data_IF_314220773651
#
_entry.id   IF_314220773651
#
_cell.length_a   1.000
_cell.length_b   1.000
_cell.length_c   1.000
_cell.angle_alpha   90.00
_cell.angle_beta   90.00
_cell.angle_gamma   90.00
#
_symmetry.space_group_name_H-M   'P 1'
#
loop_
_entity.id
_entity.type
_entity.pdbx_description
1 polymer ?
#
# COMPACT_ATOMS: atom_id res chain seq x y z
N UNK A 1 2.21 28.83 -14.24
CA UNK A 1 3.46 27.44 -13.88
C UNK A 1 3.10 26.70 -12.44
N UNK A 2 2.05 26.02 -12.63
CA UNK A 2 1.99 25.13 -11.27
C UNK A 2 2.92 24.48 -11.14
N UNK A 3 3.62 24.37 -9.75
CA UNK A 3 4.68 23.34 -9.39
C UNK A 3 4.39 22.49 -8.80
N UNK A 4 4.64 21.40 -9.59
CA UNK A 4 4.19 19.79 -8.72
C UNK A 4 4.86 20.01 -7.89
N UNK A 5 4.32 20.06 -6.24
CA UNK A 5 5.14 19.00 -4.85
C UNK A 5 4.56 18.20 -4.50
N UNK A 6 5.08 17.70 -3.68
CA UNK A 6 5.07 16.01 -3.35
C UNK A 6 5.59 16.64 -1.06
N UNK A 7 4.47 16.61 -0.86
CA UNK A 7 4.27 16.49 1.00
C UNK A 7 4.46 15.36 1.37
N UNK A 8 6.40 15.13 1.73
CA UNK A 8 6.50 14.21 2.66
C UNK A 8 6.83 14.57 4.09
N UNK A 9 6.12 14.06 4.98
CA UNK A 9 6.07 13.77 6.36
C UNK A 9 6.81 12.97 6.74
N UNK A 10 8.02 13.50 8.02
CA UNK A 10 8.65 12.98 8.44
C UNK A 10 8.03 12.30 9.85
N UNK A 11 8.18 10.91 10.05
CA UNK A 11 6.89 10.01 10.91
C UNK A 11 7.54 9.97 12.34
N UNK A 12 8.85 9.54 12.07
CA UNK A 12 9.89 9.85 12.81
C UNK A 12 9.18 9.87 14.49
N UNK A 13 8.88 10.70 15.27
CA UNK A 13 8.20 11.05 16.54
C UNK A 13 6.41 11.04 16.42
N UNK A 14 5.84 10.71 14.99
CA UNK A 14 4.54 10.58 14.76
C UNK A 14 3.76 9.63 16.02
N UNK A 15 2.83 10.28 16.44
CA UNK A 15 1.83 9.65 17.81
C UNK A 15 1.39 7.68 17.53
N UNK A 16 1.34 7.59 16.10
CA UNK A 16 1.21 5.92 15.46
C UNK A 16 2.23 4.94 15.03
N UNK A 17 3.31 5.87 15.06
CA UNK A 17 4.42 5.36 14.64
C UNK A 17 5.16 4.02 14.71
N UNK A 18 4.73 3.66 15.62
CA UNK A 18 4.81 2.26 15.85
C UNK A 18 3.94 1.34 15.80
N UNK A 19 2.15 1.54 15.87
CA UNK A 19 1.38 0.74 15.04
C UNK A 19 1.48 0.84 13.50
N UNK A 20 1.92 1.88 12.90
CA UNK A 20 2.51 1.66 11.61
C UNK A 20 3.81 0.49 10.99
N UNK A 21 5.08 0.67 11.92
CA UNK A 21 5.96 -0.16 12.23
C UNK A 21 5.54 -1.74 11.83
N UNK A 22 4.42 -1.89 12.92
CA UNK A 22 3.52 -3.24 13.58
C UNK A 22 3.13 -3.86 12.30
N UNK A 23 2.26 -2.85 11.93
CA UNK A 23 1.34 -3.38 10.45
C UNK A 23 1.95 -3.55 9.22
N UNK A 24 2.66 -3.08 8.94
CA UNK A 24 4.33 -3.41 8.07
C UNK A 24 4.52 -4.94 8.32
N UNK A 25 5.31 -4.54 9.02
CA UNK A 25 5.90 -5.91 9.77
C UNK A 25 5.23 -6.96 9.39
N UNK A 26 4.14 -7.13 9.86
CA UNK A 26 2.69 -8.20 9.78
C UNK A 26 2.23 -8.70 8.44
N UNK A 27 2.38 -7.12 7.39
CA UNK A 27 1.17 -7.76 6.30
C UNK A 27 2.34 -7.37 5.14
N UNK A 28 3.42 -7.31 4.94
CA UNK A 28 4.77 -7.52 4.38
C UNK A 28 5.10 -8.76 4.07
N UNK A 29 4.80 -9.31 4.32
CA UNK A 29 5.30 -10.96 4.25
C UNK A 29 4.24 -11.62 3.27
N UNK A 30 3.16 -11.13 3.82
CA UNK A 30 1.82 -11.45 3.37
C UNK A 30 1.87 -11.11 1.64
N UNK A 31 1.76 -9.95 1.99
CA UNK A 31 1.67 -9.13 0.17
C UNK A 31 2.48 -9.74 -0.60
N UNK A 32 3.73 -9.68 -0.08
CA UNK A 32 5.39 -9.99 -1.04
C UNK A 32 5.03 -11.40 -1.36
N UNK A 33 3.91 -12.57 -0.93
CA UNK A 33 4.12 -13.83 -1.09
C UNK A 33 3.08 -13.79 -2.44
N UNK A 34 2.16 -13.04 -2.02
CA UNK A 34 0.65 -12.74 -2.93
C UNK A 34 1.44 -12.19 -4.47
N UNK A 35 2.06 -10.90 -4.40
CA UNK A 35 2.75 -10.16 -5.50
C UNK A 35 3.93 -11.13 -6.13
N UNK A 36 4.61 -11.79 -5.71
CA UNK A 36 5.37 -13.12 -6.44
C UNK A 36 5.33 -12.91 -8.05
N UNK A 37 3.53 -13.62 -7.65
CA UNK A 37 3.01 -14.13 -8.95
C UNK A 37 2.45 -13.75 -10.30
N UNK A 38 1.64 -12.19 -9.27
CA UNK A 38 1.08 -11.20 -10.31
C UNK A 38 1.55 -9.61 -10.73
N UNK A 39 2.79 -9.60 -10.45
CA UNK A 39 3.79 -8.62 -10.51
C UNK A 39 5.22 -8.88 -11.01
N UNK A 40 6.01 -7.65 -11.64
CA UNK A 40 6.81 -7.54 -11.93
C UNK A 40 8.11 -7.38 -10.96
N UNK A 41 8.80 -8.02 -10.31
CA UNK A 41 9.62 -7.49 -9.39
C UNK A 41 10.86 -6.31 -9.92
N UNK A 42 11.22 -6.53 -11.27
CA UNK A 42 12.44 -5.59 -12.02
C UNK A 42 12.17 -6.08 -13.27
N UNK A 43 12.78 -5.10 -14.08
CA UNK A 43 12.98 -4.85 -16.16
C UNK A 43 13.33 -6.58 -16.30
N UNK A 44 14.23 -7.11 -15.24
CA UNK A 44 14.48 -8.50 -15.45
C UNK A 44 14.18 -9.63 -15.59
N UNK A 45 12.99 -9.42 -14.68
CA UNK A 45 11.91 -9.94 -14.70
C UNK A 45 10.65 -10.42 -15.55
N UNK A 46 10.53 -8.88 -15.82
CA UNK A 46 9.56 -8.46 -16.77
C UNK A 46 10.03 -9.46 -18.07
N UNK A 47 11.48 -9.29 -18.23
CA UNK A 47 11.90 -9.70 -19.66
C UNK A 47 11.24 -11.12 -19.75
N UNK A 48 11.98 -11.69 -18.82
CA UNK A 48 11.50 -13.64 -18.10
C UNK A 48 10.14 -13.79 -18.39
N UNK A 49 9.62 -13.23 -17.45
CA UNK A 49 7.85 -13.65 -17.97
C UNK A 49 7.05 -13.01 -19.46
N UNK A 50 7.47 -12.00 -20.05
CA UNK A 50 7.18 -11.53 -20.95
C UNK A 50 7.51 -12.85 -22.23
N UNK A 51 8.97 -13.15 -22.24
CA UNK A 51 9.21 -14.04 -23.08
C UNK A 51 8.50 -15.98 -22.65
N UNK A 52 8.31 -15.95 -21.38
CA UNK A 52 7.29 -16.96 -21.09
C UNK A 52 5.47 -16.71 -21.57
N UNK A 53 5.67 -15.64 -21.50
CA UNK A 53 4.28 -15.47 -21.85
C UNK A 53 3.79 -15.71 -23.79
N UNK A 54 4.84 -15.15 -24.35
CA UNK A 54 5.25 -15.30 -25.60
C UNK A 54 5.25 -16.83 -26.18
N UNK A 55 6.40 -17.54 -25.37
CA UNK A 55 6.38 -19.16 -25.53
C UNK A 55 5.21 -19.81 -25.27
N UNK A 56 4.76 -19.54 -24.90
CA UNK A 56 2.93 -20.18 -24.75
C UNK A 56 1.55 -19.89 -24.68
N UNK A 57 2.65 -19.03 -26.23
CA UNK A 57 1.71 -18.59 -27.68
C UNK A 57 0.56 -17.61 -27.22
N UNK A 58 0.57 -16.68 -26.05
CA UNK A 58 -0.21 -15.80 -25.32
C UNK A 58 0.19 -14.52 -26.11
N UNK A 59 1.17 -14.25 -26.26
CA UNK A 59 1.46 -12.92 -27.08
C UNK A 59 1.12 -13.35 -28.67
N UNK A 60 0.13 -12.09 -29.06
CA UNK A 60 -0.80 -12.33 -30.70
C UNK A 60 -0.46 -10.46 -31.18
N UNK A 61 -0.95 -11.04 -32.45
CA UNK A 61 -0.77 -9.63 -33.16
C UNK A 61 -1.88 -8.65 -32.75
N UNK A 62 -2.80 -9.20 -31.82
CA UNK A 62 -3.96 -8.88 -31.06
C UNK A 62 -3.75 -8.03 -29.60
N UNK A 63 -2.21 -8.57 -29.19
CA UNK A 63 -2.18 -8.18 -27.58
C UNK A 63 -1.79 -6.49 -27.64
N UNK A 64 -2.25 -5.93 -26.81
CA UNK A 64 -2.42 -4.68 -26.67
C UNK A 64 -1.42 -4.15 -25.03
N UNK A 65 -0.44 -3.44 -25.21
CA UNK A 65 -0.04 -2.91 -23.94
C UNK A 65 -0.16 -1.55 -24.14
N UNK A 66 -0.81 -1.41 -22.18
CA UNK A 66 -1.54 -0.39 -22.17
C UNK A 66 -0.47 0.03 -20.52
N UNK A 67 -0.50 1.57 -20.11
CA UNK A 67 0.02 1.59 -19.27
C UNK A 67 -0.85 3.15 -18.78
N UNK A 68 -1.30 2.68 -17.09
CA UNK A 68 -1.53 3.19 -16.14
C UNK A 68 -0.81 4.24 -15.69
N UNK A 69 -0.83 5.51 -15.37
CA UNK A 69 0.05 5.86 -14.03
C UNK A 69 -1.10 6.58 -13.16
N UNK A 70 -0.94 6.16 -11.80
CA UNK A 70 -1.52 7.10 -10.82
C UNK A 70 -1.21 8.32 -10.24
N UNK A 71 -1.77 9.29 -10.40
CA UNK A 71 -1.08 10.63 -9.91
C UNK A 71 -1.55 10.72 -8.60
N UNK A 72 -0.51 10.73 -7.65
CA UNK A 72 -0.18 11.38 -6.13
C UNK A 72 -0.99 10.36 -5.27
N UNK A 73 -0.90 8.53 -5.62
CA UNK A 73 -1.38 7.76 -4.94
C UNK A 73 -1.53 7.66 -3.30
N UNK A 74 -0.34 7.93 -2.67
CA UNK A 74 -0.38 7.99 -1.18
C UNK A 74 -1.10 9.04 -0.95
N UNK A 75 -1.34 9.81 -1.87
CA UNK A 75 -2.00 11.61 -0.66
C UNK A 75 -3.85 11.27 -1.08
N UNK A 76 -3.59 10.57 -1.91
CA UNK A 76 -4.64 10.19 -2.74
C UNK A 76 -6.18 8.90 -2.45
N UNK A 77 -5.53 7.96 -1.75
CA UNK A 77 -6.26 7.00 -1.75
C UNK A 77 -7.57 7.37 -0.54
N UNK A 78 -8.87 7.13 -1.28
CA UNK A 78 -9.97 7.07 -0.54
C UNK A 78 -9.77 5.97 1.15
N UNK A 79 -9.81 6.62 2.34
CA UNK A 79 -9.98 6.26 3.23
C UNK A 79 -10.60 4.85 3.33
N UNK A 80 -12.00 5.32 3.30
CA UNK A 80 -12.71 3.87 3.42
C UNK A 80 -12.94 2.93 2.65
N UNK A 81 -11.91 3.16 1.43
CA UNK A 81 -12.04 2.26 0.10
C UNK A 81 -10.59 1.44 0.57
N UNK A 82 -9.67 1.98 1.33
CA UNK A 82 -8.59 1.26 1.76
C UNK A 82 -8.31 0.57 2.71
N UNK A 83 -9.67 0.98 4.17
CA UNK A 83 -9.79 0.18 5.06
C UNK A 83 -10.95 -1.09 4.52
N UNK A 84 -11.65 -0.82 3.57
CA UNK A 84 -12.71 -2.04 2.86
C UNK A 84 -11.48 -3.06 2.21
N UNK A 85 -10.04 -2.60 1.62
CA UNK A 85 -9.42 -3.36 0.87
C UNK A 85 -8.38 -4.30 1.33
N UNK A 86 -8.24 -3.51 2.54
CA UNK A 86 -7.22 -4.25 3.61
C UNK A 86 -8.01 -5.39 3.98
N UNK A 87 -9.57 -5.24 4.42
CA UNK A 87 -10.00 -5.68 5.20
C UNK A 87 -10.31 -7.40 4.12
N UNK A 88 -10.80 -7.24 3.13
CA UNK A 88 -10.83 -8.43 2.17
C UNK A 88 -9.61 -8.90 1.85
N UNK A 89 -8.20 -7.96 2.32
CA UNK A 89 -7.47 -8.86 1.69
C UNK A 89 -6.61 -9.53 3.04
N UNK A 90 -7.14 -9.18 4.04
CA UNK A 90 -6.28 -10.29 5.23
C UNK A 90 -7.75 -11.08 5.83
N UNK A 91 -8.93 -11.14 5.27
CA UNK A 91 -9.74 -11.76 5.61
C UNK A 91 -9.60 -13.16 4.32
N UNK A 92 -9.22 -12.94 3.04
CA UNK A 92 -8.62 -13.74 2.24
C UNK A 92 -7.53 -14.34 2.74
N UNK A 93 -6.36 -13.80 3.79
CA UNK A 93 -5.29 -14.60 3.40
C UNK A 93 -5.09 -15.18 5.34
N UNK A 94 -5.91 -14.61 6.31
CA UNK A 94 -6.00 -15.67 7.23
C UNK A 94 -6.22 -16.77 7.31
N UNK A 95 -5.90 -17.26 8.97
CA UNK A 95 -6.44 -18.80 8.89
C UNK A 95 -7.45 -18.58 10.17
N UNK A 96 -8.73 -19.29 9.96
CA UNK A 96 -9.55 -18.84 10.92
C UNK A 96 -10.05 -17.21 11.53
N UNK A 97 -9.86 -16.59 10.72
CA UNK A 97 -9.97 -15.25 10.79
C UNK A 97 -9.12 -14.59 11.69
N UNK A 98 -7.60 -15.20 11.80
CA UNK A 98 -6.75 -14.50 12.39
C UNK A 98 -5.33 -14.39 11.08
N UNK A 99 -4.53 -13.24 11.38
CA UNK A 99 -3.65 -13.46 11.27
C UNK A 99 -2.04 -13.36 12.20
N UNK A 100 -1.34 -14.32 11.62
CA UNK A 100 -0.71 -14.87 12.93
C UNK A 100 -1.60 -15.02 14.22
N UNK A 101 -1.31 -14.33 15.02
CA UNK A 101 -2.47 -14.06 16.69
C UNK A 101 -3.43 -12.88 16.35
N UNK A 102 -3.49 -12.40 15.56
CA UNK A 102 -4.41 -10.84 15.51
C UNK A 102 -5.63 -11.66 14.69
N UNK A 103 -6.82 -10.94 14.89
CA UNK A 103 -8.17 -10.89 14.63
C UNK A 103 -8.15 -10.13 13.62
N UNK A 104 -8.21 -10.41 12.68
CA UNK A 104 -8.61 -9.22 11.56
C UNK A 104 -9.09 -8.03 11.88
N UNK A 105 -10.37 -8.09 12.91
CA UNK A 105 -10.63 -6.98 12.92
C UNK A 105 -9.99 -5.71 13.93
N UNK A 106 -8.96 -6.75 14.92
CA UNK A 106 -8.31 -6.03 15.44
C UNK A 106 -7.59 -5.07 14.17
N UNK A 107 -6.58 -5.83 13.54
CA UNK A 107 -5.41 -5.02 12.21
C UNK A 107 -6.52 -3.74 11.73
N UNK A 108 -7.17 -4.37 11.24
CA UNK A 108 -8.77 -3.26 10.21
C UNK A 108 -8.55 -2.02 11.84
N UNK A 109 -8.65 -2.04 12.93
CA UNK A 109 -9.03 -0.96 14.07
C UNK A 109 -7.87 -0.04 13.93
N UNK A 110 -6.72 -0.75 14.08
CA UNK A 110 -4.97 -0.18 14.25
C UNK A 110 -4.68 0.83 12.52
N UNK A 111 -5.26 -0.13 11.84
CA UNK A 111 -4.91 0.36 10.43
C UNK A 111 -5.78 2.14 10.46
N UNK A 112 -6.95 1.95 10.71
CA UNK A 112 -7.84 3.39 10.91
C UNK A 112 -7.03 3.61 11.99
N UNK A 113 -6.64 3.93 13.04
CA UNK A 113 -5.78 4.30 14.18
C UNK A 113 -4.38 4.91 13.31
N UNK A 114 -4.30 4.31 12.69
CA UNK A 114 -2.68 4.73 11.74
C UNK A 114 -3.59 6.08 10.93
N UNK A 115 -4.36 5.82 10.41
CA UNK A 115 -4.58 6.91 8.68
C UNK A 115 -5.39 8.06 9.57
N UNK A 116 -6.05 7.76 11.21
CA UNK A 116 -6.98 8.72 12.14
C UNK A 116 -5.79 9.83 12.59
N UNK A 117 -4.61 9.46 12.29
CA UNK A 117 -3.41 10.14 12.96
C UNK A 117 -2.73 10.51 12.67
N UNK A 118 -2.84 10.74 11.80
CA UNK A 118 -1.71 10.97 10.48
C UNK A 118 -1.81 12.78 10.41
N UNK A 119 -0.98 12.80 11.13
CA UNK A 119 -0.85 14.64 11.61
C UNK A 119 0.93 14.80 11.78
N UNK A 120 0.83 16.33 11.34
CA UNK A 120 2.34 17.08 10.96
C UNK A 120 2.48 18.25 11.42
N UNK A 121 3.33 18.79 11.69
CA UNK A 121 3.86 20.49 12.46
C UNK A 121 4.27 21.13 11.50
N UNK A 122 3.84 22.75 10.61
CA UNK A 122 4.49 23.21 9.96
C UNK A 122 3.97 24.92 10.10
N UNK A 123 5.24 25.44 10.80
CA UNK A 123 4.85 26.58 11.06
C UNK A 123 4.42 27.01 12.03
N UNK A 124 4.48 26.06 13.26
CA UNK A 124 4.03 26.24 14.79
C UNK A 124 2.87 26.24 14.61
N UNK A 125 2.11 25.28 13.44
CA UNK A 125 0.80 24.86 13.48
C UNK A 125 0.77 23.37 13.12
N UNK A 126 -0.40 23.24 14.07
CA UNK A 126 -0.44 21.10 13.48
C UNK A 126 -1.85 20.87 12.94
N UNK A 127 -1.17 20.23 11.79
CA UNK A 127 -2.08 19.92 10.61
C UNK A 127 -2.53 18.33 10.77
N UNK A 128 -3.74 17.67 10.71
CA UNK A 128 -4.22 16.45 10.06
C UNK A 128 -4.66 16.37 8.47
N UNK A 129 -4.28 15.41 8.01
CA UNK A 129 -3.89 14.67 6.81
C UNK A 129 -5.28 14.15 6.56
N UNK A 130 -6.71 14.07 5.99
CA UNK A 130 -8.03 14.29 5.70
C UNK A 130 -8.25 13.15 4.82
N UNK A 131 -7.22 12.97 3.52
CA UNK A 131 -6.79 12.05 2.94
C UNK A 131 -5.84 11.29 2.21
N UNK A 132 -5.83 10.20 2.12
CA UNK A 132 -4.67 9.32 2.05
C UNK A 132 -4.03 9.31 3.23
N UNK A 133 -2.82 8.78 2.76
CA UNK A 133 -1.89 8.37 4.21
C UNK A 133 -0.19 9.53 4.26
N UNK A 134 0.27 9.17 4.60
CA UNK A 134 1.80 10.04 4.99
C UNK A 134 2.59 9.08 4.03
N UNK A 135 3.52 9.68 3.13
CA UNK A 135 4.24 9.22 2.10
C UNK A 135 5.61 8.40 2.95
N UNK A 136 5.81 9.03 4.67
CA UNK A 136 6.41 8.16 5.49
C UNK A 136 6.28 7.59 6.62
N UNK A 137 5.03 7.17 6.42
CA UNK A 137 4.44 6.32 7.03
C UNK A 137 4.91 4.50 6.24
N UNK A 138 5.59 3.57 7.32
CA UNK A 138 5.52 2.58 6.66
C UNK A 138 4.61 1.53 6.21
N UNK A 139 3.38 1.59 7.00
CA UNK A 139 2.52 1.36 6.90
C UNK A 139 1.10 1.71 5.71
N UNK A 140 1.19 2.73 5.19
CA UNK A 140 1.05 3.78 4.45
C UNK A 140 1.81 3.35 2.64
N UNK A 141 2.67 2.48 3.12
CA UNK A 141 3.91 2.22 1.42
C UNK A 141 2.80 0.78 1.59
N UNK A 142 2.58 0.06 2.45
CA UNK A 142 2.11 -1.56 2.19
C UNK A 142 0.57 -1.59 1.73
N UNK A 143 -0.24 -0.31 2.11
CA UNK A 143 -1.82 -0.14 2.04
C UNK A 143 -1.75 0.75 0.83
N UNK A 144 -0.71 1.24 0.29
CA UNK A 144 -0.62 1.58 -1.12
C UNK A 144 -0.64 0.74 -2.49
N UNK A 145 0.06 -0.40 -1.80
CA UNK A 145 0.75 -1.36 -2.81
C UNK A 145 -0.92 -2.54 -2.82
#
# INVERSE_FOLDING_TARGET
PEISVRPIIASINAPARLISSFLDQILTPIYNYVTKNITFINSTDLIRKLKEYDQNGYLTSTTLFVIFDVTDLYTMIPRDGAIAALRRFCQKYSTNGKIGNLKVETIIKLASVVLDTNSFAYNDKYYRQIKGGAMGSPFTMVLAN
#
